data_IF_706153051879
#
_entry.id   IF_706153051879
#
_cell.length_a   1.000
_cell.length_b   1.000
_cell.length_c   1.000
_cell.angle_alpha   90.00
_cell.angle_beta   90.00
_cell.angle_gamma   90.00
#
_symmetry.space_group_name_H-M   'P 1'
#
loop_
_entity.id
_entity.type
_entity.pdbx_description
1 polymer ?
#
# COMPACT_ATOMS: atom_id res chain seq x y z
N UNK A 1 4.12 20.32 -14.52
CA UNK A 1 2.77 20.81 -13.94
C UNK A 1 3.25 19.31 -13.21
N UNK A 2 3.19 19.76 -10.94
CA UNK A 2 3.30 18.86 -9.99
C UNK A 2 2.08 18.06 -9.70
N UNK A 3 2.13 16.75 -10.52
CA UNK A 3 0.31 15.93 -9.90
C UNK A 3 0.03 16.48 -8.48
N UNK A 4 -1.28 16.45 -8.47
CA UNK A 4 -2.28 16.77 -7.25
C UNK A 4 -1.25 15.57 -6.15
N UNK A 5 -1.32 16.21 -4.71
CA UNK A 5 -1.14 14.91 -3.81
C UNK A 5 -2.49 14.51 -3.39
N UNK A 6 -2.17 12.80 -3.55
CA UNK A 6 -3.44 12.14 -3.45
C UNK A 6 -3.24 10.74 -2.34
N UNK A 7 -4.30 10.40 -1.74
CA UNK A 7 -4.48 9.10 -1.08
C UNK A 7 -4.00 8.04 -2.24
N UNK A 8 -3.42 6.94 -1.37
CA UNK A 8 -2.89 5.60 -2.18
C UNK A 8 -1.72 6.10 -2.77
N UNK A 9 -0.87 7.68 -2.83
CA UNK A 9 -0.40 7.30 -3.62
C UNK A 9 1.70 7.58 -2.98
N UNK A 10 2.71 7.35 -3.40
CA UNK A 10 4.06 7.59 -3.35
C UNK A 10 4.25 8.66 -3.66
N UNK A 11 4.60 9.42 -2.69
CA UNK A 11 5.36 10.66 -2.89
C UNK A 11 6.74 10.92 -2.41
N UNK A 12 7.78 11.80 -3.30
CA UNK A 12 9.05 12.21 -2.00
C UNK A 12 8.32 14.19 -1.80
N UNK A 13 8.59 13.90 -0.67
CA UNK A 13 7.97 15.60 0.07
C UNK A 13 9.02 15.96 0.91
N UNK A 14 9.21 17.48 0.82
CA UNK A 14 10.48 18.04 2.02
C UNK A 14 9.45 18.58 2.76
N UNK A 15 10.55 18.04 3.97
CA UNK A 15 10.26 17.77 5.29
C UNK A 15 10.40 19.85 5.96
N UNK A 16 9.28 20.32 6.32
CA UNK A 16 9.28 22.15 6.14
C UNK A 16 9.25 22.34 7.18
N UNK A 17 9.18 21.40 8.87
CA UNK A 17 8.94 21.53 9.91
C UNK A 17 8.65 20.10 10.91
N UNK A 18 9.44 20.10 12.11
CA UNK A 18 9.15 19.42 13.23
C UNK A 18 8.15 19.85 14.22
N UNK A 19 7.64 19.07 14.87
CA UNK A 19 6.94 19.47 16.39
C UNK A 19 7.41 17.98 17.18
N UNK A 20 6.31 18.29 18.08
CA UNK A 20 6.36 16.80 19.08
C UNK A 20 5.25 15.85 18.12
N UNK A 21 4.66 16.03 17.36
CA UNK A 21 3.68 15.04 16.74
C UNK A 21 4.39 14.33 15.94
N UNK A 22 5.40 14.77 14.85
CA UNK A 22 6.02 14.35 14.08
C UNK A 22 6.18 15.21 13.08
N UNK A 23 6.90 14.83 12.26
CA UNK A 23 7.45 16.20 10.92
C UNK A 23 6.35 16.58 9.96
N UNK A 24 6.47 17.77 9.54
CA UNK A 24 5.11 18.14 8.35
C UNK A 24 5.94 18.75 7.39
N UNK A 25 5.32 17.56 6.42
CA UNK A 25 5.61 17.67 4.86
C UNK A 25 5.37 18.32 4.05
N UNK A 26 5.90 19.20 2.86
CA UNK A 26 5.45 20.02 1.64
C UNK A 26 4.31 19.66 0.87
N UNK A 27 2.87 20.03 1.88
CA UNK A 27 1.93 19.59 0.62
C UNK A 27 1.67 20.28 -0.68
N UNK A 28 2.31 20.90 -0.98
CA UNK A 28 2.54 21.41 -2.88
C UNK A 28 1.52 22.32 -2.97
N UNK A 29 0.52 22.78 -1.74
CA UNK A 29 -0.61 24.21 -1.73
C UNK A 29 -0.03 25.27 -1.63
N UNK A 30 1.34 25.52 -0.91
CA UNK A 30 1.52 27.09 -0.96
C UNK A 30 1.22 27.48 0.37
N UNK A 31 0.56 26.93 1.08
CA UNK A 31 -0.80 26.85 2.68
C UNK A 31 -0.11 26.08 3.67
N UNK A 32 0.76 26.28 4.61
CA UNK A 32 0.96 25.44 5.85
C UNK A 32 -0.33 24.92 6.54
N UNK A 33 -1.66 25.34 6.65
CA UNK A 33 -2.99 24.33 7.29
C UNK A 33 -2.88 22.93 6.26
N UNK A 34 -2.56 23.25 5.28
CA UNK A 34 -2.90 21.60 4.36
C UNK A 34 -1.06 21.01 4.30
N UNK A 35 -0.34 21.80 5.26
CA UNK A 35 1.06 20.50 5.59
C UNK A 35 0.72 19.33 5.73
N UNK A 36 1.05 18.25 5.38
CA UNK A 36 0.57 16.77 5.69
C UNK A 36 1.93 16.44 6.49
N UNK A 37 0.67 15.84 7.63
CA UNK A 37 1.79 15.53 8.75
C UNK A 37 2.43 13.90 8.48
N UNK A 38 3.44 13.52 9.22
CA UNK A 38 3.86 12.13 9.14
C UNK A 38 4.66 12.58 10.74
N UNK A 39 3.94 11.55 11.30
CA UNK A 39 3.68 11.13 12.99
C UNK A 39 5.24 10.82 12.99
N UNK A 40 5.24 10.97 14.48
CA UNK A 40 7.08 10.49 14.63
C UNK A 40 6.87 8.42 14.92
N UNK A 41 5.72 8.27 15.22
CA UNK A 41 5.43 6.52 14.91
C UNK A 41 5.80 6.03 13.20
N UNK A 42 5.29 7.29 12.20
CA UNK A 42 5.20 6.73 11.17
C UNK A 42 6.68 7.13 10.52
N UNK A 43 7.72 7.28 11.38
CA UNK A 43 9.22 7.44 10.41
C UNK A 43 10.16 6.21 10.64
N UNK A 44 10.14 5.91 9.68
CA UNK A 44 11.37 4.72 9.71
C UNK A 44 12.65 4.77 10.13
N UNK A 45 13.35 6.14 10.27
CA UNK A 45 15.00 6.73 10.18
C UNK A 45 14.54 8.05 10.64
N UNK A 46 15.24 8.82 11.05
CA UNK A 46 15.38 10.20 11.63
C UNK A 46 15.36 11.49 11.13
N UNK A 47 14.06 11.81 11.06
CA UNK A 47 13.82 13.28 9.73
C UNK A 47 13.97 14.36 9.95
N UNK A 48 15.00 15.09 9.59
CA UNK A 48 15.07 16.25 9.59
C UNK A 48 15.08 17.40 8.41
N UNK A 49 14.73 18.66 8.69
CA UNK A 49 14.11 20.19 8.08
C UNK A 49 14.95 20.54 7.34
N UNK A 50 14.44 20.34 5.51
CA UNK A 50 14.84 20.51 4.95
C UNK A 50 15.19 19.03 3.85
N UNK A 51 14.84 17.63 4.46
CA UNK A 51 14.90 16.27 3.86
C UNK A 51 14.05 16.42 2.84
N UNK A 52 14.18 15.58 1.90
CA UNK A 52 12.94 14.89 1.36
C UNK A 52 12.67 13.69 1.23
N UNK A 53 11.76 13.34 2.23
CA UNK A 53 11.20 11.81 2.69
C UNK A 53 10.24 11.08 1.74
N UNK A 54 10.08 9.87 1.43
CA UNK A 54 9.54 9.05 0.20
C UNK A 54 8.31 8.71 1.33
N UNK A 55 7.53 8.91 0.83
CA UNK A 55 6.14 8.84 1.50
C UNK A 55 4.98 8.02 0.87
N UNK A 56 4.37 7.05 1.60
CA UNK A 56 2.95 6.57 1.48
C UNK A 56 2.00 7.46 1.57
N UNK A 57 1.04 8.43 0.94
CA UNK A 57 0.23 9.08 1.21
C UNK A 57 -1.34 7.92 1.63
N UNK A 58 -2.07 9.06 2.96
CA UNK A 58 -3.27 8.00 3.11
C UNK A 58 -3.77 8.91 4.08
N UNK A 59 -5.59 8.62 4.48
CA UNK A 59 -6.55 9.26 5.08
C UNK A 59 -6.14 8.68 6.70
N UNK A 60 -6.31 9.61 7.96
CA UNK A 60 -7.00 9.26 9.13
C UNK A 60 -8.35 9.03 8.98
N UNK A 61 -8.34 8.48 10.84
CA UNK A 61 -9.86 8.27 10.77
C UNK A 61 -10.34 9.66 10.63
N UNK A 62 -10.07 10.96 10.53
CA UNK A 62 -10.44 11.99 10.51
C UNK A 62 -10.53 12.58 9.28
N UNK A 63 -10.05 11.71 8.31
CA UNK A 63 -10.31 12.20 6.49
C UNK A 63 -9.30 13.22 6.12
N UNK A 64 -7.86 13.28 7.33
CA UNK A 64 -7.32 14.37 6.91
C UNK A 64 -6.16 13.63 5.99
N UNK A 65 -5.45 13.97 5.08
CA UNK A 65 -4.35 13.68 4.12
C UNK A 65 -3.23 13.56 5.10
N UNK A 66 -2.80 12.40 5.40
CA UNK A 66 -1.19 12.21 6.15
C UNK A 66 -0.41 11.02 5.59
N UNK A 67 0.85 10.88 6.15
CA UNK A 67 1.74 10.11 5.23
C UNK A 67 2.52 8.86 6.62
N UNK A 68 3.14 7.92 5.37
CA UNK A 68 3.77 7.65 6.53
C UNK A 68 5.07 6.90 5.74
N UNK A 69 6.45 6.46 6.30
CA UNK A 69 7.35 6.20 5.44
C UNK A 69 7.37 4.53 5.30
N UNK A 70 6.70 4.10 6.03
CA UNK A 70 6.33 2.39 5.62
C UNK A 70 5.36 2.52 3.94
N UNK A 71 6.16 2.05 3.24
CA UNK A 71 6.02 1.78 1.96
C UNK A 71 5.74 0.69 1.64
N UNK A 72 4.69 0.13 0.90
CA UNK A 72 4.71 -1.23 -0.13
C UNK A 72 5.61 -2.30 0.36
N UNK A 73 5.58 -3.55 0.74
CA UNK A 73 6.58 -4.82 0.92
C UNK A 73 6.62 -5.05 -1.55
N UNK A 74 5.87 -4.95 -1.73
CA UNK A 74 5.54 -5.61 -2.82
C UNK A 74 5.48 -4.44 -3.83
N UNK A 75 6.07 -4.59 -5.20
CA UNK A 75 5.89 -3.41 -6.13
C UNK A 75 4.37 -3.68 -7.00
N UNK A 76 4.39 -2.66 -7.75
CA UNK A 76 3.36 -2.38 -8.77
C UNK A 76 3.93 -3.66 -9.82
N UNK A 77 2.53 -4.06 -10.39
CA UNK A 77 2.88 -5.59 -11.20
C UNK A 77 3.08 -6.63 -10.24
N UNK A 78 3.73 -6.80 -9.18
CA UNK A 78 4.14 -8.33 -8.13
C UNK A 78 2.86 -8.52 -7.52
N UNK A 79 3.23 -9.53 -7.26
CA UNK A 79 2.08 -10.33 -6.20
C UNK A 79 2.65 -10.65 -5.06
N UNK A 80 1.91 -10.62 -4.24
CA UNK A 80 2.06 -11.01 -3.00
C UNK A 80 0.76 -11.57 -2.13
N UNK A 81 1.24 -12.86 -0.99
CA UNK A 81 0.19 -13.59 -0.11
C UNK A 81 0.20 -12.27 1.20
N UNK A 82 -1.29 -11.72 1.47
CA UNK A 82 -1.02 -10.79 2.55
C UNK A 82 -2.53 -10.99 2.48
N UNK A 83 -2.48 -10.53 4.56
CA UNK A 83 -3.89 -10.86 5.23
C UNK A 83 -4.72 -9.26 5.00
N UNK A 84 -6.24 -9.73 4.67
CA UNK A 84 -6.99 -8.64 4.66
C UNK A 84 -7.26 -8.16 6.33
N UNK A 85 -7.28 -6.87 6.15
CA UNK A 85 -7.30 -6.18 7.04
C UNK A 85 -8.80 -5.74 7.88
N UNK A 86 -9.35 -5.25 6.38
CA UNK A 86 -10.97 -4.72 6.78
C UNK A 86 -11.64 -4.87 5.64
N UNK A 87 -13.00 -5.12 5.80
CA UNK A 87 -13.40 -5.38 4.64
C UNK A 87 -15.11 -4.64 4.72
N UNK A 88 -15.27 -3.94 3.85
CA UNK A 88 -16.18 -2.69 3.80
C UNK A 88 -17.01 -3.07 2.58
N UNK A 89 -18.42 -1.96 2.30
CA UNK A 89 -19.51 -2.09 1.37
C UNK A 89 -18.78 -2.07 0.08
N UNK A 90 -17.99 -1.40 -0.11
CA UNK A 90 -16.95 -0.74 -1.65
C UNK A 90 -15.93 -1.62 -2.06
N UNK A 91 -15.06 -2.37 -0.97
CA UNK A 91 -13.66 -3.45 -1.00
C UNK A 91 -13.20 -3.61 -0.03
N UNK A 92 -12.27 -3.89 0.18
CA UNK A 92 -11.30 -4.63 1.50
C UNK A 92 -10.05 -4.06 1.24
N UNK A 93 -9.30 -3.59 2.36
CA UNK A 93 -8.09 -3.27 2.60
C UNK A 93 -7.13 -3.99 2.73
N UNK A 94 -6.07 -4.61 2.48
CA UNK A 94 -5.28 -5.70 2.41
C UNK A 94 -3.78 -5.23 2.83
N UNK A 95 -3.21 -5.63 4.02
CA UNK A 95 -1.70 -5.62 4.90
C UNK A 95 -0.75 -5.72 3.58
N UNK A 96 -0.28 -5.46 2.39
CA UNK A 96 1.08 -4.90 1.69
C UNK A 96 2.40 -4.26 2.43
N UNK A 97 2.21 -3.96 3.50
CA UNK A 97 3.35 -3.26 4.50
C UNK A 97 3.21 -2.44 4.89
N UNK A 98 1.91 -1.05 4.56
CA UNK A 98 1.63 -0.25 4.33
C UNK A 98 0.57 0.20 5.78
N UNK A 99 0.89 1.70 6.56
CA UNK A 99 0.19 1.53 7.64
C UNK A 99 -1.59 1.35 7.77
N UNK A 100 -1.87 1.38 6.44
CA UNK A 100 -3.68 1.31 6.44
C UNK A 100 -3.85 -0.20 4.97
N UNK A 101 -3.05 -0.93 4.83
CA UNK A 101 -3.14 -1.68 3.78
C UNK A 101 -3.06 -0.41 2.64
N UNK A 102 -3.75 -0.94 1.49
CA UNK A 102 -4.02 -0.77 0.16
C UNK A 102 -5.70 -1.18 -0.10
N UNK A 103 -6.09 -0.11 -0.88
CA UNK A 103 -7.66 -0.55 -0.95
C UNK A 103 -7.93 -1.44 -2.06
N UNK A 104 -8.65 -2.54 -2.29
CA UNK A 104 -9.01 -3.71 -2.97
C UNK A 104 -10.07 -2.90 -3.70
N UNK A 105 -10.65 -2.47 -4.62
CA UNK A 105 -12.05 -2.54 -5.02
C UNK A 105 -12.77 -3.44 -5.35
N UNK A 106 -14.34 -3.36 -4.63
CA UNK A 106 -15.18 -4.90 -5.03
C UNK A 106 -15.19 -5.27 -6.14
N UNK A 107 -14.90 -4.84 -7.36
CA UNK A 107 -14.60 -5.03 -8.84
C UNK A 107 -13.41 -6.06 -9.33
N UNK A 108 -12.26 -5.76 -8.48
CA UNK A 108 -10.75 -6.01 -8.21
C UNK A 108 -11.15 -7.70 -7.56
N UNK A 109 -12.11 -7.80 -6.15
CA UNK A 109 -12.77 -9.31 -5.18
C UNK A 109 -12.66 -10.21 -5.71
N UNK A 110 -12.46 -11.93 -5.57
CA UNK A 110 -12.89 -12.75 -5.97
C UNK A 110 -13.40 -13.52 -4.45
N UNK A 111 -15.04 -14.09 -5.06
CA UNK A 111 -15.62 -13.96 -3.73
C UNK A 111 -15.77 -13.32 -2.57
N UNK A 112 -15.78 -13.34 -1.79
CA UNK A 112 -16.00 -12.33 -0.46
C UNK A 112 -14.76 -12.91 0.55
N UNK A 113 -13.87 -12.45 0.62
CA UNK A 113 -12.50 -12.13 1.52
C UNK A 113 -13.10 -11.96 2.99
N UNK A 114 -12.66 -12.65 3.82
CA UNK A 114 -12.98 -11.97 5.22
C UNK A 114 -11.87 -11.98 5.75
N UNK A 115 -12.10 -10.90 6.91
CA UNK A 115 -11.11 -10.25 7.62
C UNK A 115 -10.16 -11.29 8.44
N UNK A 116 -8.81 -11.02 8.71
CA UNK A 116 -7.97 -12.09 8.50
C UNK A 116 -7.62 -13.19 7.78
N UNK A 117 -8.44 -13.18 6.66
CA UNK A 117 -8.20 -14.28 5.61
C UNK A 117 -6.79 -13.51 4.31
N UNK A 118 -5.81 -14.91 4.30
CA UNK A 118 -4.50 -14.38 3.22
C UNK A 118 -4.88 -14.99 1.82
N UNK A 119 -4.97 -13.88 1.24
CA UNK A 119 -5.33 -13.75 -0.04
C UNK A 119 -4.02 -13.25 -0.81
N UNK A 120 -3.70 -13.54 -2.19
CA UNK A 120 -3.57 -13.54 -3.61
C UNK A 120 -3.67 -12.36 -3.93
N UNK A 121 -2.94 -11.46 -3.66
CA UNK A 121 -3.12 -9.86 -4.28
C UNK A 121 -1.91 -9.30 -5.54
N UNK A 122 -2.09 -8.59 -6.11
CA UNK A 122 -1.35 -8.03 -7.51
C UNK A 122 -1.75 -6.53 -7.01
N UNK A 123 -0.13 -5.63 -6.56
CA UNK A 123 -0.29 -4.36 -6.80
C UNK A 123 -0.30 -3.63 -7.81
N UNK A 124 -1.61 -2.70 -8.49
CA UNK A 124 -1.33 -2.01 -9.36
C UNK A 124 -1.72 -0.60 -9.19
N UNK A 125 -1.25 0.06 -10.28
CA UNK A 125 -1.69 1.79 -10.16
C UNK A 125 -2.68 1.73 -11.18
N UNK A 126 -3.50 2.27 -10.87
CA UNK A 126 -5.16 3.12 -11.69
C UNK A 126 -4.65 4.06 -12.60
N UNK A 127 -5.85 4.52 -13.60
CA UNK A 127 -5.81 5.54 -14.27
C UNK A 127 -5.84 6.94 -13.68
N UNK A 128 -5.72 6.83 -12.45
CA UNK A 128 -5.45 7.96 -11.58
C UNK A 128 -4.30 8.07 -10.74
N UNK A 129 -3.41 7.15 -11.46
CA UNK A 129 -1.81 7.48 -10.56
C UNK A 129 -1.85 6.49 -9.26
N UNK A 130 -3.50 6.03 -8.53
CA UNK A 130 -3.52 5.77 -7.06
C UNK A 130 -3.25 3.73 -7.02
N UNK A 131 -2.17 3.75 -6.15
CA UNK A 131 -2.08 2.40 -5.63
C UNK A 131 -3.49 1.47 -5.19
N UNK A 132 -4.02 0.45 -6.14
CA UNK A 132 -4.82 -0.18 -5.39
C UNK A 132 -4.08 -2.01 -5.94
N UNK A 133 -5.08 -2.73 -5.08
CA UNK A 133 -5.06 -4.10 -5.31
C UNK A 133 -5.88 -5.17 -5.58
N UNK A 134 -5.42 -6.01 -6.74
CA UNK A 134 -6.45 -7.03 -7.09
C UNK A 134 -6.44 -8.57 -6.79
N UNK A 135 -7.22 -9.18 -6.87
CA UNK A 135 -7.15 -10.20 -6.88
C UNK A 135 -6.61 -11.46 -8.12
N UNK A 136 -6.69 -10.53 -9.05
CA UNK A 136 -6.72 -11.30 -10.56
C UNK A 136 -4.90 -11.11 -10.84
N UNK A 137 -4.58 -12.54 -10.31
CA UNK A 137 -3.24 -12.75 -9.95
C UNK A 137 -2.84 -14.07 -11.21
N UNK A 138 -3.71 -14.49 -12.22
CA UNK A 138 -3.27 -15.82 -12.59
C UNK A 138 -2.42 -15.98 -13.44
N UNK A 139 -2.20 -14.32 -14.59
CA UNK A 139 -1.26 -14.60 -15.52
C UNK A 139 0.36 -13.88 -14.80
N UNK A 140 0.56 -13.64 -13.70
CA UNK A 140 1.84 -13.49 -12.79
C UNK A 140 1.88 -14.99 -12.15
N UNK A 141 0.88 -15.39 -11.59
CA UNK A 141 1.25 -16.89 -11.00
C UNK A 141 1.14 -17.70 -12.21
N UNK A 142 0.93 -17.82 -12.75
CA UNK A 142 1.44 -18.50 -14.59
C UNK A 142 2.95 -18.69 -14.47
N UNK A 143 3.20 -17.35 -14.71
CA UNK A 143 4.44 -16.59 -15.02
C UNK A 143 5.83 -17.12 -13.95
N UNK A 144 5.57 -17.28 -12.56
CA UNK A 144 6.07 -17.64 -11.82
C UNK A 144 5.57 -18.71 -11.60
N UNK A 145 5.11 -20.10 -11.78
CA UNK A 145 4.87 -21.25 -11.86
C UNK A 145 6.07 -22.04 -12.62
N UNK A 146 6.82 -23.02 -11.69
CA UNK A 146 7.33 -24.27 -12.26
C UNK A 146 6.86 -24.91 -12.50
N UNK A 147 7.24 -26.68 -13.55
CA UNK A 147 6.56 -27.28 -13.72
C UNK A 147 6.58 -28.39 -12.45
N UNK A 148 5.60 -28.76 -11.72
CA UNK A 148 5.80 -29.69 -10.30
C UNK A 148 6.23 -31.63 -11.08
N UNK A 149 7.49 -31.28 -11.67
CA UNK A 149 8.58 -32.46 -12.11
C UNK A 149 8.53 -33.44 -10.77
N UNK A 150 8.52 -33.04 -9.43
CA UNK A 150 8.45 -33.83 -8.61
C UNK A 150 7.72 -34.14 -7.84
N UNK A 151 6.63 -33.68 -7.57
CA UNK A 151 5.29 -34.09 -6.99
C UNK A 151 4.03 -34.71 -7.63
N UNK A 152 3.96 -36.19 -7.29
CA UNK A 152 2.75 -36.78 -7.75
C UNK A 152 1.34 -36.56 -6.97
N UNK A 153 0.47 -37.00 -8.11
CA UNK A 153 -1.10 -37.45 -7.40
C UNK A 153 -0.86 -37.46 -6.20
N UNK A 154 -1.31 -37.31 -4.80
CA UNK A 154 -1.68 -36.92 -3.65
C UNK A 154 -0.79 -37.02 -2.42
N UNK A 155 0.43 -35.37 -3.49
CA UNK A 155 0.89 -34.96 -2.73
C UNK A 155 0.87 -33.71 -1.66
N UNK A 156 0.95 -33.59 -0.70
CA UNK A 156 1.15 -32.41 0.20
C UNK A 156 1.94 -31.10 -0.57
N UNK A 157 1.56 -30.65 -1.09
CA UNK A 157 2.99 -29.06 -1.97
C UNK A 157 2.75 -27.77 -1.04
N UNK A 158 3.79 -27.01 -0.56
CA UNK A 158 3.74 -26.22 0.40
C UNK A 158 4.01 -25.22 -0.87
N UNK A 159 2.74 -24.05 -0.46
CA UNK A 159 2.66 -22.88 -1.71
C UNK A 159 3.44 -21.56 -1.30
N UNK A 160 4.43 -20.99 -1.81
CA UNK A 160 5.10 -19.79 -1.13
C UNK A 160 4.59 -19.01 -0.71
N UNK A 161 4.72 -18.51 0.13
CA UNK A 161 3.66 -16.77 0.38
C UNK A 161 4.53 -15.96 -0.43
N UNK A 162 4.72 -15.84 -1.40
CA UNK A 162 5.46 -15.12 -2.25
C UNK A 162 6.07 -15.70 -3.38
N UNK A 163 5.61 -15.05 -4.65
CA UNK A 163 5.96 -15.22 -5.98
C UNK A 163 6.54 -14.06 -7.22
#
# INVERSE_FOLDING_TARGET
MSSPLQENTIATLKVLRLSEAGAFLDGRTGNTNDDILLHKNQQTDEVKIGDNVTVFLYHDPSGRLTASMRLPKIKTGQIGYAPVINTTRFGAFVDVGTERGIFMPFAEMRGRPKEGEYIWVKLYEDKSRRLAVTMEVEDEMRRASVAATDAKVGDWVKVPSTI
#
